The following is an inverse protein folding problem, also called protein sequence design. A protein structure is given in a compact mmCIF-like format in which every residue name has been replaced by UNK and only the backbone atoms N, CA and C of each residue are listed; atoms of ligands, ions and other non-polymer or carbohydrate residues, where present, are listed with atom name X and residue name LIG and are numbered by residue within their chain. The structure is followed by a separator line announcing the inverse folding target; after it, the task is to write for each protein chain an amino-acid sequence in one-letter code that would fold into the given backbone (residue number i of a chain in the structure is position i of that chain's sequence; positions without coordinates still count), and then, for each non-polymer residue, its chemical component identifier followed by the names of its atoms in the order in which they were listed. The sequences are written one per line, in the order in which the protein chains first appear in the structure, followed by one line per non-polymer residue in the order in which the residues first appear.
data_IF_233782000107
#
_entry.id   IF_233782000107
#
_cell.length_a   1.000
_cell.length_b   1.000
_cell.length_c   1.000
_cell.angle_alpha   90.00
_cell.angle_beta   90.00
_cell.angle_gamma   90.00
#
_symmetry.space_group_name_H-M   'P 1'
#
loop_
_entity.id
_entity.type
_entity.pdbx_description
1 polymer ?
#
# COMPACT_ATOMS: atom_id res chain seq x y z
N UNK A 1 -36.87 28.73 -14.57
CA UNK A 1 -36.37 29.00 -13.27
C UNK A 1 -34.75 28.27 -13.02
N UNK A 2 -33.96 28.24 -13.33
CA UNK A 2 -32.41 27.92 -12.76
C UNK A 2 -31.86 28.58 -11.53
N UNK A 3 -31.77 27.16 -10.42
CA UNK A 3 -31.70 27.50 -9.32
C UNK A 3 -30.04 26.62 -9.70
N UNK A 4 -28.87 27.42 -9.73
CA UNK A 4 -27.28 27.06 -9.56
C UNK A 4 -27.04 26.57 -8.13
N UNK A 5 -27.35 25.22 -7.65
CA UNK A 5 -26.50 25.09 -6.57
C UNK A 5 -24.89 25.76 -6.26
N UNK A 6 -24.39 25.98 -5.73
CA UNK A 6 -23.14 26.59 -5.35
C UNK A 6 -23.13 25.57 -4.18
N UNK A 7 -21.89 24.47 -4.61
CA UNK A 7 -21.41 23.78 -3.18
C UNK A 7 -20.21 24.29 -2.91
N UNK A 8 -20.19 24.90 -1.69
CA UNK A 8 -19.04 25.35 -1.28
C UNK A 8 -18.30 24.30 -0.23
N UNK A 9 -17.16 23.98 -0.87
CA UNK A 9 -15.86 22.65 -0.04
C UNK A 9 -15.11 23.73 1.27
N UNK A 10 -15.84 23.50 2.23
CA UNK A 10 -14.79 24.13 3.26
C UNK A 10 -13.96 23.14 3.45
N UNK A 11 -12.41 23.28 3.00
CA UNK A 11 -10.84 22.29 3.29
C UNK A 11 -10.69 22.70 4.90
N UNK A 12 -10.72 22.03 5.63
CA UNK A 12 -10.40 22.24 7.04
C UNK A 12 -10.09 21.49 7.12
N UNK A 13 -8.42 20.98 6.57
CA UNK A 13 -7.44 19.96 7.10
C UNK A 13 -6.39 20.34 8.01
N UNK A 14 -6.62 19.87 9.09
CA UNK A 14 -5.26 19.91 9.34
C UNK A 14 -5.36 18.69 10.25
N UNK A 15 -4.28 18.02 9.67
CA UNK A 15 -3.82 16.37 9.90
C UNK A 15 -2.78 16.49 9.12
N UNK A 16 -1.53 16.17 10.07
CA UNK A 16 -0.30 15.57 9.34
C UNK A 16 0.00 14.54 9.79
N UNK A 17 -1.04 13.63 8.64
CA UNK A 17 -0.58 12.22 9.07
C UNK A 17 -0.13 11.79 7.73
N UNK A 18 1.43 11.62 8.19
CA UNK A 18 2.12 11.58 6.97
C UNK A 18 2.00 10.04 6.27
N UNK A 19 2.07 9.68 4.97
CA UNK A 19 1.71 8.38 4.65
C UNK A 19 1.03 8.38 3.21
N UNK A 20 1.19 7.35 2.39
CA UNK A 20 0.49 7.00 1.44
C UNK A 20 -0.73 5.84 1.57
N UNK A 21 -1.89 5.92 1.07
CA UNK A 21 -2.92 4.81 1.47
C UNK A 21 -2.65 3.81 0.08
N UNK A 22 -2.43 2.68 0.08
CA UNK A 22 -1.91 1.72 -0.13
C UNK A 22 -3.11 0.78 -0.57
N UNK A 23 -3.76 0.12 -1.50
CA UNK A 23 -4.79 -1.16 -1.97
C UNK A 23 -3.62 -1.90 -2.32
N UNK A 24 -3.64 -3.13 -1.58
CA UNK A 24 -3.13 -4.96 -2.35
C UNK A 24 -3.74 -5.51 -3.00
N UNK A 25 -3.92 -5.82 -4.08
CA UNK A 25 -4.63 -7.01 -4.81
C UNK A 25 -4.02 -8.11 -4.79
N UNK A 26 -4.38 -9.25 -4.01
CA UNK A 26 -3.86 -10.33 -4.28
C UNK A 26 -4.44 -11.21 -5.95
N UNK A 27 -3.57 -11.12 -6.55
CA UNK A 27 -3.99 -11.99 -8.30
C UNK A 27 -3.37 -13.54 -7.92
N UNK A 28 -2.79 -14.10 -6.90
CA UNK A 28 -2.14 -14.97 -7.27
C UNK A 28 -3.87 -16.11 -6.87
N UNK A 29 -3.74 -17.41 -6.96
CA UNK A 29 -4.34 -18.46 -6.82
C UNK A 29 -4.63 -19.29 -5.41
N UNK A 30 -3.84 -18.93 -4.81
CA UNK A 30 -3.29 -19.33 -3.01
C UNK A 30 -3.46 -17.81 -2.19
N UNK A 31 -3.85 -17.99 -1.01
CA UNK A 31 -3.94 -16.78 0.00
C UNK A 31 -1.99 -16.51 0.45
N UNK A 32 -2.44 -14.75 0.63
CA UNK A 32 -0.69 -14.25 0.60
C UNK A 32 -1.17 -13.72 2.04
N UNK A 33 0.24 -14.04 3.15
CA UNK A 33 -0.14 -12.82 4.44
C UNK A 33 0.90 -11.83 3.88
N UNK A 34 -0.31 -10.36 3.32
CA UNK A 34 0.30 -9.63 3.17
C UNK A 34 0.47 -8.43 4.29
N UNK A 35 1.79 -7.44 3.91
CA UNK A 35 2.34 -6.18 5.03
C UNK A 35 2.00 -5.15 4.52
N UNK A 36 1.18 -3.71 4.76
CA UNK A 36 1.17 -2.74 4.07
C UNK A 36 2.54 -1.22 4.47
N UNK A 37 2.82 -2.43 6.25
CA UNK A 37 3.47 -1.04 6.72
C UNK A 37 4.62 -2.05 7.42
N UNK A 38 5.81 -1.38 7.77
CA UNK A 38 6.79 -2.44 8.40
C UNK A 38 6.35 -2.47 9.81
N UNK A 39 5.62 -1.58 10.75
CA UNK A 39 4.94 -2.27 11.71
C UNK A 39 3.86 -3.31 12.27
N UNK A 40 3.02 -3.53 10.51
CA UNK A 40 2.09 -3.86 10.75
C UNK A 40 2.57 -5.62 11.27
N UNK A 41 1.43 -6.32 11.89
CA UNK A 41 1.21 -7.97 11.82
C UNK A 41 1.03 -8.60 11.05
N UNK A 42 1.02 -8.20 9.79
CA UNK A 42 0.39 -8.86 8.44
C UNK A 42 -0.85 -9.36 8.38
N UNK A 43 -1.33 -9.40 7.07
CA UNK A 43 -2.72 -9.81 7.03
C UNK A 43 -2.95 -10.70 6.11
N UNK A 44 -4.15 -11.70 6.19
CA UNK A 44 -4.34 -12.83 5.08
C UNK A 44 -5.16 -12.05 4.33
N UNK A 45 -4.78 -12.65 2.72
CA UNK A 45 -5.80 -11.94 1.61
C UNK A 45 -6.15 -13.08 0.52
N UNK A 46 -7.34 -13.51 0.96
CA UNK A 46 -7.84 -15.00 -0.25
C UNK A 46 -7.31 -14.71 -1.51
N UNK A 47 -7.08 -15.81 -1.99
CA UNK A 47 -7.39 -15.85 -3.70
C UNK A 47 -8.08 -14.78 -4.26
N UNK A 48 -7.88 -14.20 -5.05
CA UNK A 48 -8.51 -13.17 -5.61
C UNK A 48 -9.05 -11.91 -4.72
N UNK A 49 -8.78 -11.53 -3.42
CA UNK A 49 -8.96 -10.87 -2.38
C UNK A 49 -8.44 -9.91 -2.93
N UNK A 50 -8.45 -8.33 -1.69
CA UNK A 50 -7.80 -7.17 -1.43
C UNK A 50 -8.10 -6.81 -0.56
N UNK A 51 -7.05 -5.82 0.32
CA UNK A 51 -6.88 -5.20 1.31
C UNK A 51 -6.45 -3.79 0.94
N UNK A 52 -6.64 -3.24 2.37
CA UNK A 52 -6.56 -1.36 2.37
C UNK A 52 -5.43 -0.97 3.50
N UNK A 53 -4.75 -0.22 3.58
CA UNK A 53 -3.97 0.32 4.52
C UNK A 53 -3.39 2.19 4.25
N UNK A 54 -2.44 2.62 5.08
CA UNK A 54 -1.77 3.18 5.06
C UNK A 54 -0.11 3.14 5.26
N UNK A 55 0.97 3.18 4.17
CA UNK A 55 2.20 2.66 4.38
C UNK A 55 2.55 3.55 4.68
N UNK A 56 3.39 3.90 5.95
CA UNK A 56 3.65 4.93 6.60
C UNK A 56 5.07 5.89 5.31
N UNK A 57 5.41 6.96 6.38
CA UNK A 57 6.04 7.92 5.41
C UNK A 57 7.51 7.04 4.62
N UNK A 58 8.30 6.25 4.83
CA UNK A 58 9.22 5.41 4.17
C UNK A 58 9.11 4.12 4.42
N UNK A 59 7.81 3.50 4.12
CA UNK A 59 7.79 2.12 4.70
C UNK A 59 7.51 1.44 3.17
N UNK A 60 7.42 -0.11 3.35
CA UNK A 60 7.56 -1.12 1.96
C UNK A 60 6.42 -1.93 2.39
N UNK A 61 5.81 -2.33 1.42
CA UNK A 61 4.40 -3.44 1.22
C UNK A 61 5.13 -4.58 0.75
N UNK A 62 4.56 -5.82 1.57
CA UNK A 62 5.10 -7.17 1.18
C UNK A 62 4.40 -8.32 0.92
N UNK A 63 4.02 -9.43 0.53
CA UNK A 63 3.50 -10.54 0.94
C UNK A 63 4.77 -11.40 1.43
N UNK A 64 4.49 -12.18 2.31
CA UNK A 64 5.41 -13.27 3.22
C UNK A 64 4.90 -14.93 2.50
N UNK A 65 5.55 -15.67 2.10
CA UNK A 65 5.42 -17.09 2.23
C UNK A 65 5.66 -17.55 3.53
N UNK A 66 4.46 -18.29 3.94
CA UNK A 66 4.88 -19.45 4.89
C UNK A 66 5.65 -19.71 5.20
N UNK A 67 6.79 -19.56 6.09
CA UNK A 67 8.11 -20.42 6.32
C UNK A 67 9.15 -20.07 5.66
N UNK A 68 9.06 -18.88 4.80
CA UNK A 68 10.62 -18.32 4.53
C UNK A 68 10.86 -16.91 5.22
N UNK A 69 11.82 -16.94 5.80
CA UNK A 69 12.09 -15.76 6.65
C UNK A 69 13.26 -14.83 5.38
N UNK A 70 12.87 -13.73 4.90
CA UNK A 70 13.39 -12.89 4.01
C UNK A 70 13.17 -13.05 2.83
N UNK A 71 14.15 -12.89 1.78
CA UNK A 71 13.43 -12.65 -0.06
C UNK A 71 12.59 -12.39 -0.51
N UNK A 72 12.17 -11.27 0.36
CA UNK A 72 10.49 -10.60 0.07
C UNK A 72 11.04 -9.52 -1.40
N UNK A 73 10.17 -9.29 -2.41
CA UNK A 73 9.71 -9.05 -3.54
C UNK A 73 9.36 -7.23 -2.48
N UNK A 74 9.55 -6.09 -2.72
CA UNK A 74 9.43 -5.23 -1.57
C UNK A 74 8.79 -4.15 -2.77
N UNK A 75 7.23 -3.62 -2.16
CA UNK A 75 6.92 -2.05 -2.84
C UNK A 75 7.69 -1.20 -2.13
N UNK A 76 8.34 -0.52 -2.69
CA UNK A 76 8.95 0.63 -1.42
C UNK A 76 8.21 1.95 -1.84
N UNK A 77 8.24 2.63 -0.98
CA UNK A 77 6.88 3.87 -1.28
C UNK A 77 6.91 5.07 0.11
N UNK A 78 7.46 5.76 -0.52
CA UNK A 78 7.85 7.26 -0.13
C UNK A 78 7.42 8.39 0.26
N UNK A 79 6.69 9.26 0.87
CA UNK A 79 6.12 10.50 0.94
C UNK A 79 6.75 11.37 1.33
N UNK A 80 7.41 11.91 1.02
CA UNK A 80 8.27 13.64 0.76
C UNK A 80 7.28 15.13 0.63
N UNK A 81 6.37 15.05 1.62
CA UNK A 81 5.34 16.25 1.99
C UNK A 81 4.58 16.49 0.74
N UNK A 82 4.09 15.31 0.55
CA UNK A 82 2.63 15.07 -0.61
C UNK A 82 3.61 14.84 -2.02
N UNK A 83 5.19 14.66 -1.86
CA UNK A 83 5.82 13.59 -3.23
C UNK A 83 6.17 12.43 -3.05
N UNK A 84 5.08 11.91 -3.85
CA UNK A 84 5.28 10.65 -3.90
C UNK A 84 6.25 9.83 -4.43
N UNK A 85 7.15 8.87 -4.32
CA UNK A 85 8.14 8.32 -4.77
C UNK A 85 8.05 6.76 -4.69
N UNK A 86 8.22 5.85 -5.80
CA UNK A 86 7.95 4.72 -5.74
C UNK A 86 8.51 3.70 -6.28
N UNK A 87 8.75 2.76 -5.49
CA UNK A 87 9.48 1.41 -6.90
C UNK A 87 9.36 -0.19 -6.70
N UNK A 88 9.42 -0.46 -7.20
CA UNK A 88 9.92 -2.56 -6.79
C UNK A 88 10.95 -2.62 -6.81
N UNK A 89 11.68 -3.20 -5.24
CA UNK A 89 12.93 -3.66 -4.89
C UNK A 89 13.00 -5.09 -5.09
N UNK A 90 14.00 -5.47 -5.16
CA UNK A 90 14.34 -6.70 -5.07
C UNK A 90 16.05 -7.00 -4.37
N UNK A 91 16.00 -6.12 -3.59
CA UNK A 91 17.35 -5.95 -2.94
C UNK A 91 17.61 -6.87 -1.55
N UNK A 92 16.37 -7.12 -1.41
CA UNK A 92 16.49 -7.98 -0.15
C UNK A 92 15.41 -9.42 -0.70
N UNK A 93 15.66 -9.63 -1.99
CA UNK A 93 15.22 -11.10 -2.60
C UNK A 93 14.21 -11.21 -3.60
N UNK A 94 13.56 -12.39 -4.17
CA UNK A 94 12.42 -12.33 -4.60
C UNK A 94 11.08 -13.53 -4.21
N UNK A 95 10.15 -13.08 -3.92
CA UNK A 95 9.26 -13.75 -3.73
C UNK A 95 7.61 -14.43 -4.59
N UNK A 96 6.85 -13.06 -4.77
CA UNK A 96 6.14 -12.79 -5.74
C UNK A 96 6.12 -11.62 -6.88
N UNK A 97 6.10 -12.51 -8.37
CA UNK A 97 5.47 -10.94 -9.36
C UNK A 97 4.69 -9.92 -8.54
N UNK A 98 4.80 -9.07 -8.44
CA UNK A 98 4.70 -7.66 -8.48
C UNK A 98 4.39 -6.54 -9.19
N UNK A 99 3.10 -5.94 -9.39
CA UNK A 99 3.17 -4.68 -10.02
C UNK A 99 2.47 -3.32 -9.42
N UNK A 100 3.07 -2.27 -9.69
CA UNK A 100 2.62 -0.91 -8.74
C UNK A 100 2.00 -0.25 -9.60
N UNK A 101 0.90 0.25 -9.45
CA UNK A 101 -0.14 1.23 -10.12
C UNK A 101 0.14 2.46 -9.17
N UNK A 102 0.18 3.63 -9.70
CA UNK A 102 -0.31 5.21 -8.96
C UNK A 102 -1.74 5.53 -9.45
#
# INVERSE_FOLDING_TARGET
MNIKKLILFVIIGVTVASGVKVRVKNKCWWPLKVHIDNDDNGRWIGAGGDSWGTNGRSDRTWAEQPGIWGDNTLAEINDDNGRIWYDISLVDGFTYPMALVP
#
